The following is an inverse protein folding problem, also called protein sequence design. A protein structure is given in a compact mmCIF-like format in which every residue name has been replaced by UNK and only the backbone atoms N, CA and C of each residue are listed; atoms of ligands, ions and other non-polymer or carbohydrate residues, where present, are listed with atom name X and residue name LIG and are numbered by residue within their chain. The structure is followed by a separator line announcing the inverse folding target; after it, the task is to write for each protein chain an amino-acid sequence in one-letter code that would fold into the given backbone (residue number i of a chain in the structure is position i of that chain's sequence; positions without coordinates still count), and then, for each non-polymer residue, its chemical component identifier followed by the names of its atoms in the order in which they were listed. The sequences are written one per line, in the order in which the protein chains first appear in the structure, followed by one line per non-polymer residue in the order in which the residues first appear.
data_IF_749642115808
#
_entry.id   IF_749642115808
#
_cell.length_a   1.000
_cell.length_b   1.000
_cell.length_c   1.000
_cell.angle_alpha   90.00
_cell.angle_beta   90.00
_cell.angle_gamma   90.00
#
_symmetry.space_group_name_H-M   'P 1'
#
loop_
_entity.id
_entity.type
_entity.pdbx_description
1 polymer ?
#
# COMPACT_ATOMS: atom_id res chain seq x y z
N UNK A 1 -0.36 5.03 -22.35
CA UNK A 1 0.22 6.54 -22.48
C UNK A 1 -0.87 7.56 -21.68
N UNK A 2 -0.96 7.78 -21.11
CA UNK A 2 -1.65 9.28 -20.19
C UNK A 2 -0.53 10.23 -20.85
N UNK A 3 -2.35 10.87 -22.07
CA UNK A 3 -1.59 11.90 -22.56
C UNK A 3 -2.40 13.08 -21.95
N UNK A 4 -2.05 14.07 -21.08
CA UNK A 4 -2.44 15.36 -20.88
C UNK A 4 -3.23 15.80 -21.52
N UNK A 5 -4.38 16.35 -21.30
CA UNK A 5 -4.83 17.32 -22.47
C UNK A 5 -3.83 18.62 -22.43
N UNK A 6 -3.69 19.01 -23.68
CA UNK A 6 -2.66 20.05 -23.94
C UNK A 6 -3.43 21.18 -23.30
N UNK A 7 -3.98 20.83 -22.95
CA UNK A 7 -4.33 22.99 -22.22
C UNK A 7 -4.46 23.03 -20.59
N UNK A 8 -3.95 21.68 -20.07
CA UNK A 8 -3.59 21.87 -18.50
C UNK A 8 -2.30 22.11 -17.79
N UNK A 9 -1.94 23.19 -17.41
CA UNK A 9 -0.45 23.25 -16.52
C UNK A 9 -0.40 22.50 -15.59
N UNK A 10 0.20 21.16 -16.06
CA UNK A 10 1.01 20.48 -15.26
C UNK A 10 1.55 20.74 -13.63
N UNK A 11 0.94 20.28 -12.78
CA UNK A 11 1.09 20.45 -11.54
C UNK A 11 2.51 19.93 -10.67
N UNK A 12 2.86 20.05 -10.12
CA UNK A 12 4.47 19.06 -8.96
C UNK A 12 4.14 18.01 -8.12
N UNK A 13 4.28 17.07 -7.87
CA UNK A 13 4.76 15.79 -7.08
C UNK A 13 5.81 15.68 -6.48
N UNK A 14 6.15 15.02 -5.57
CA UNK A 14 7.13 15.10 -4.74
C UNK A 14 7.57 13.39 -4.98
N UNK A 15 9.20 12.90 -5.41
CA UNK A 15 9.59 11.61 -5.15
C UNK A 15 10.84 11.47 -4.24
N UNK A 16 10.69 10.61 -2.88
CA UNK A 16 11.82 10.50 -2.44
C UNK A 16 11.98 8.58 -2.54
N UNK A 17 13.65 8.38 -2.63
CA UNK A 17 13.68 6.82 -2.90
C UNK A 17 14.70 6.67 -1.45
N UNK A 18 14.28 5.13 -0.70
CA UNK A 18 15.03 4.91 0.07
C UNK A 18 15.46 3.65 0.12
N UNK A 19 16.90 3.07 -0.54
CA UNK A 19 17.16 1.73 -0.69
C UNK A 19 18.10 1.41 0.47
N UNK A 20 17.67 -0.26 0.89
CA UNK A 20 18.10 -0.94 1.36
C UNK A 20 18.55 -2.42 1.23
N UNK A 21 19.40 -2.69 1.44
CA UNK A 21 20.11 -4.01 1.45
C UNK A 21 18.54 -5.42 1.66
N UNK A 22 18.19 -6.90 1.38
CA UNK A 22 17.32 -7.18 1.83
C UNK A 22 17.52 -8.44 3.01
N UNK A 23 19.16 -8.00 2.82
CA UNK A 23 20.21 -9.02 4.41
C UNK A 23 20.27 -7.94 5.26
N UNK A 24 19.53 -8.04 6.41
CA UNK A 24 20.09 -7.13 7.55
C UNK A 24 19.92 -5.51 7.37
N UNK A 25 18.69 -5.26 6.15
CA UNK A 25 18.08 -4.27 6.12
C UNK A 25 18.77 -2.90 6.27
N UNK A 26 20.43 -2.54 6.15
CA UNK A 26 21.21 -1.64 6.08
C UNK A 26 20.98 -0.85 5.00
N UNK A 27 21.17 0.78 5.38
CA UNK A 27 21.32 1.43 4.12
C UNK A 27 22.54 0.68 2.61
N UNK A 28 22.29 1.27 1.40
CA UNK A 28 22.89 0.67 0.30
C UNK A 28 23.27 2.52 -0.22
N UNK A 29 24.58 2.82 -0.08
CA UNK A 29 25.06 4.35 -0.40
C UNK A 29 25.81 4.21 -1.67
N UNK A 30 26.16 4.96 -2.60
CA UNK A 30 26.15 5.63 -3.76
C UNK A 30 25.66 4.71 -5.13
N UNK A 31 24.20 4.26 -4.81
CA UNK A 31 23.26 3.51 -5.81
C UNK A 31 23.24 4.29 -6.72
N UNK A 32 23.13 4.13 -7.92
CA UNK A 32 22.98 4.51 -9.23
C UNK A 32 21.23 4.53 -9.61
N UNK A 33 20.46 5.66 -9.27
CA UNK A 33 18.94 5.58 -9.90
C UNK A 33 18.52 6.66 -11.05
N UNK A 34 17.90 5.98 -12.06
CA UNK A 34 17.19 6.84 -13.01
C UNK A 34 15.86 6.62 -13.23
N UNK A 35 15.27 7.84 -13.32
CA UNK A 35 13.68 8.08 -13.64
C UNK A 35 13.36 8.13 -14.98
N UNK A 36 12.37 7.96 -15.53
CA UNK A 36 11.60 7.92 -16.41
C UNK A 36 10.42 7.74 -16.57
N UNK A 37 8.91 8.51 -17.69
CA UNK A 37 8.48 7.89 -17.73
C UNK A 37 7.84 6.65 -18.37
N UNK A 38 7.39 6.37 -17.39
CA UNK A 38 6.42 4.64 -17.77
C UNK A 38 6.31 4.44 -19.41
N UNK A 39 6.81 3.56 -19.46
CA UNK A 39 6.24 3.19 -21.27
C UNK A 39 7.17 4.20 -21.77
N UNK A 40 8.13 5.24 -21.85
CA UNK A 40 9.63 5.53 -22.27
C UNK A 40 10.56 5.68 -21.58
N UNK A 41 10.81 3.99 -21.27
CA UNK A 41 12.00 3.82 -20.36
C UNK A 41 13.58 4.63 -20.59
N UNK A 42 13.72 4.60 -22.09
CA UNK A 42 14.93 5.36 -22.93
C UNK A 42 15.36 6.73 -22.50
N UNK A 43 14.30 7.30 -21.96
CA UNK A 43 14.18 8.45 -21.78
C UNK A 43 14.09 8.85 -20.25
N UNK A 44 15.44 9.09 -20.09
CA UNK A 44 16.02 9.47 -18.42
C UNK A 44 15.36 11.16 -18.01
N UNK A 45 14.68 10.87 -17.17
CA UNK A 45 14.34 12.41 -16.77
C UNK A 45 15.30 13.19 -15.64
N UNK A 46 15.67 12.16 -15.15
CA UNK A 46 16.28 12.13 -13.68
C UNK A 46 17.26 11.18 -13.21
N UNK A 47 18.62 11.57 -13.05
CA UNK A 47 19.26 10.83 -12.52
C UNK A 47 19.76 11.01 -10.51
N UNK A 48 19.64 10.15 -9.81
CA UNK A 48 19.94 10.21 -8.88
C UNK A 48 21.48 9.35 -8.42
N UNK A 49 21.37 9.81 -6.94
CA UNK A 49 22.20 8.69 -6.22
C UNK A 49 21.84 8.55 -4.54
N UNK A 50 22.15 7.56 -3.84
CA UNK A 50 21.91 7.51 -2.61
C UNK A 50 23.19 7.89 -1.74
N UNK A 51 22.75 8.33 -1.05
CA UNK A 51 23.55 9.00 0.13
C UNK A 51 23.35 7.72 1.18
N UNK A 52 24.61 8.13 2.21
CA UNK A 52 25.58 7.20 3.50
C UNK A 52 24.40 6.31 4.31
N UNK A 53 22.83 7.07 4.40
CA UNK A 53 21.66 6.69 4.94
C UNK A 53 20.72 5.49 3.91
N UNK A 54 21.57 5.50 2.43
CA UNK A 54 20.39 5.08 1.26
C UNK A 54 19.76 6.04 0.78
N UNK A 55 19.44 7.00 1.06
CA UNK A 55 18.55 7.84 0.82
C UNK A 55 18.75 8.86 -0.27
N UNK A 56 17.90 9.38 -1.59
CA UNK A 56 17.77 10.62 -2.10
C UNK A 56 17.92 11.47 -1.94
N UNK A 57 18.08 12.75 -2.49
CA UNK A 57 17.15 13.83 -2.34
C UNK A 57 15.89 13.97 -2.59
N UNK A 58 15.21 14.57 -2.25
CA UNK A 58 13.67 14.58 -2.28
C UNK A 58 13.52 15.63 -4.09
N UNK A 59 12.96 15.03 -5.03
CA UNK A 59 13.23 15.54 -6.02
C UNK A 59 11.47 15.88 -6.69
N UNK A 60 11.13 17.41 -7.37
CA UNK A 60 9.82 17.22 -7.90
C UNK A 60 9.58 16.50 -9.14
N UNK A 61 8.43 15.61 -9.63
CA UNK A 61 8.25 15.56 -10.87
C UNK A 61 7.09 15.55 -11.16
N UNK A 62 6.60 16.65 -12.93
CA UNK A 62 5.20 16.58 -13.19
C UNK A 62 4.11 15.85 -12.45
N UNK A 63 3.43 16.46 -12.50
CA UNK A 63 2.12 15.80 -12.13
C UNK A 63 0.55 15.98 -12.58
N UNK A 64 -0.30 15.42 -12.66
CA UNK A 64 -1.85 16.23 -13.13
C UNK A 64 -2.23 17.18 -12.17
N UNK A 65 -2.77 18.09 -12.38
CA UNK A 65 -3.97 18.69 -12.17
C UNK A 65 -4.27 18.24 -10.30
N UNK A 66 -4.29 18.81 -9.55
CA UNK A 66 -4.78 18.32 -7.82
C UNK A 66 -6.54 18.22 -8.15
N UNK A 67 -7.51 18.90 -8.60
CA UNK A 67 -8.28 18.72 -9.13
C UNK A 67 -9.06 17.45 -9.48
N UNK A 68 -7.95 17.00 -10.45
CA UNK A 68 -8.51 15.35 -10.88
C UNK A 68 -8.45 14.13 -9.89
N UNK A 69 -7.54 14.33 -8.60
CA UNK A 69 -7.92 13.80 -7.83
C UNK A 69 -9.36 13.92 -6.65
N UNK A 70 -9.45 15.27 -6.57
CA UNK A 70 -10.49 15.60 -5.75
C UNK A 70 -12.23 15.76 -6.65
N UNK A 71 -12.20 15.58 -7.58
CA UNK A 71 -13.43 16.09 -8.32
C UNK A 71 -13.68 14.35 -8.47
N UNK A 72 -14.98 13.76 -7.66
CA UNK A 72 -15.55 12.54 -7.82
C UNK A 72 -16.08 12.41 -9.37
N UNK A 73 -16.56 13.47 -10.52
CA UNK A 73 -16.93 13.10 -11.71
C UNK A 73 -15.51 12.93 -12.44
N UNK A 74 -14.55 13.29 -11.91
CA UNK A 74 -13.38 13.27 -13.12
C UNK A 74 -13.07 11.71 -13.57
N UNK A 75 -12.93 11.37 -14.82
CA UNK A 75 -12.37 10.59 -15.92
C UNK A 75 -10.74 10.45 -16.01
N UNK A 76 -10.43 11.68 -15.33
CA UNK A 76 -8.62 11.29 -16.08
C UNK A 76 -8.13 11.12 -14.87
N UNK A 77 -7.20 10.48 -15.65
CA UNK A 77 -5.72 9.71 -14.37
C UNK A 77 -5.40 11.24 -13.51
N UNK A 78 -5.60 10.83 -12.01
CA UNK A 78 -5.09 12.20 -11.33
C UNK A 78 -3.34 12.15 -10.64
N UNK A 79 -2.70 11.35 -11.44
CA UNK A 79 -1.18 11.24 -11.37
C UNK A 79 -0.35 10.51 -13.09
N UNK A 80 0.73 11.08 -12.66
CA UNK A 80 1.49 10.23 -13.16
C UNK A 80 2.49 9.43 -13.38
N UNK A 81 2.81 8.34 -14.00
CA UNK A 81 3.43 7.31 -13.67
C UNK A 81 4.81 7.20 -14.11
N UNK A 82 5.45 6.78 -13.33
CA UNK A 82 7.45 6.50 -13.85
C UNK A 82 7.67 5.50 -13.76
N UNK A 83 8.92 5.15 -14.15
CA UNK A 83 9.46 4.20 -14.18
C UNK A 83 10.86 4.57 -13.13
N UNK A 84 11.42 3.66 -12.20
CA UNK A 84 12.51 3.64 -11.59
C UNK A 84 13.37 3.05 -11.69
N UNK A 85 14.46 2.88 -12.23
CA UNK A 85 15.42 2.00 -12.46
C UNK A 85 16.43 2.31 -11.57
N UNK A 86 17.53 1.20 -10.72
CA UNK A 86 18.34 0.95 -9.54
C UNK A 86 19.01 -0.03 -9.89
N UNK A 87 20.09 0.20 -10.06
CA UNK A 87 22.21 0.23 -10.14
C UNK A 87 23.05 0.20 -8.92
N UNK A 88 22.79 -0.88 -8.16
CA UNK A 88 24.40 -0.72 -7.26
C UNK A 88 25.58 -1.65 -7.03
N UNK A 89 26.29 -1.62 -6.99
CA UNK A 89 27.70 -2.45 -6.59
C UNK A 89 26.98 -3.45 -5.90
N UNK A 90 27.17 -4.64 -6.84
CA UNK A 90 26.94 -6.15 -5.77
C UNK A 90 25.79 -6.34 -5.42
N UNK A 91 24.38 -5.92 -6.07
CA UNK A 91 23.24 -5.80 -5.92
C UNK A 91 22.89 -6.37 -7.36
N UNK A 92 21.76 -7.16 -7.42
CA UNK A 92 20.70 -7.49 -8.53
C UNK A 92 20.07 -5.90 -9.14
N UNK A 93 20.47 -5.87 -10.22
CA UNK A 93 19.52 -4.59 -10.33
C UNK A 93 17.87 -4.04 -10.04
N UNK A 94 17.56 -3.13 -10.31
CA UNK A 94 15.44 -3.49 -9.67
C UNK A 94 15.13 -2.24 -10.70
N UNK A 95 14.05 -3.04 -11.16
CA UNK A 95 12.97 -1.63 -11.89
C UNK A 95 12.30 -1.66 -11.47
N UNK A 96 10.80 -0.68 -11.10
CA UNK A 96 9.74 -0.71 -10.35
C UNK A 96 9.20 0.53 -11.36
N UNK A 97 8.30 -0.16 -12.54
CA UNK A 97 7.30 0.84 -13.49
C UNK A 97 6.16 0.79 -12.86
N UNK A 98 5.23 2.00 -12.89
CA UNK A 98 4.29 2.55 -12.57
C UNK A 98 3.94 3.20 -11.06
N UNK A 99 5.21 3.53 -11.12
CA UNK A 99 5.10 4.20 -9.58
C UNK A 99 4.60 5.82 -9.77
N UNK A 100 3.44 5.83 -8.89
CA UNK A 100 2.78 7.11 -8.63
C UNK A 100 3.01 8.09 -8.56
N UNK A 101 3.13 8.99 -9.09
CA UNK A 101 3.43 10.34 -8.40
C UNK A 101 2.22 11.64 -8.45
N UNK A 102 1.34 12.26 -7.30
CA UNK A 102 0.07 12.74 -6.95
C UNK A 102 0.79 14.11 -6.78
N UNK A 103 0.07 15.14 -7.16
CA UNK A 103 0.35 16.62 -7.08
C UNK A 103 0.32 16.85 -5.74
N UNK A 104 1.03 17.70 -5.09
CA UNK A 104 1.53 18.59 -4.06
C UNK A 104 1.65 17.58 -2.91
N UNK A 105 1.98 16.38 -3.06
CA UNK A 105 2.29 15.18 -2.02
C UNK A 105 3.76 14.63 -2.65
N UNK A 106 4.31 14.22 -1.37
CA UNK A 106 5.67 12.94 -1.24
C UNK A 106 5.09 11.67 -1.84
N UNK A 107 5.61 11.30 -2.59
CA UNK A 107 5.77 9.74 -2.93
C UNK A 107 7.26 9.37 -2.30
N UNK A 108 7.20 8.20 -1.54
CA UNK A 108 8.22 7.24 -1.45
C UNK A 108 8.34 6.12 -1.49
N UNK A 109 8.98 6.34 -2.63
CA UNK A 109 9.96 4.57 -2.94
C UNK A 109 10.55 3.84 -1.87
N UNK A 110 10.27 2.87 -1.40
CA UNK A 110 10.76 1.83 -0.46
C UNK A 110 11.51 0.51 -1.55
N UNK A 111 12.76 0.40 -1.66
CA UNK A 111 13.46 -0.48 -2.13
C UNK A 111 14.27 -1.52 -1.53
N UNK A 112 13.80 -2.40 -1.86
CA UNK A 112 15.13 -3.37 -0.76
C UNK A 112 15.40 -4.27 -1.95
N UNK A 113 16.89 -4.23 -1.84
CA UNK A 113 17.78 -5.31 -3.12
C UNK A 113 18.52 -6.08 -2.60
N UNK A 114 18.16 -6.94 -3.46
CA UNK A 114 19.21 -8.72 -3.10
C UNK A 114 20.57 -8.63 -3.43
N UNK A 115 21.38 -9.24 -3.11
CA UNK A 115 22.65 -8.93 -2.93
C UNK A 115 23.18 -9.97 -4.27
N UNK A 116 23.85 -9.54 -5.26
CA UNK A 116 24.06 -10.47 -6.33
C UNK A 116 24.74 -11.77 -5.60
N UNK A 117 24.19 -12.38 -6.44
CA UNK A 117 24.60 -14.48 -6.04
C UNK A 117 25.65 -14.12 -7.60
N UNK A 118 27.31 -15.04 -7.15
CA UNK A 118 27.84 -15.37 -8.20
C UNK A 118 27.39 -16.22 -9.24
N UNK A 119 27.65 -15.79 -10.76
CA UNK A 119 26.18 -16.69 -11.44
C UNK A 119 25.37 -16.48 -12.17
N UNK A 120 24.60 -15.70 -11.35
CA UNK A 120 23.17 -14.79 -11.47
C UNK A 120 23.40 -13.93 -12.48
N UNK A 121 22.50 -13.42 -13.57
CA UNK A 121 22.61 -12.14 -13.87
C UNK A 121 20.47 -12.17 -13.77
N UNK A 122 20.30 -11.85 -12.70
CA UNK A 122 19.11 -11.61 -12.21
C UNK A 122 18.83 -10.26 -12.23
N UNK A 123 18.08 -9.46 -13.14
CA UNK A 123 17.25 -8.23 -12.69
C UNK A 123 15.32 -8.67 -12.27
N UNK A 124 15.33 -7.83 -11.48
CA UNK A 124 13.87 -7.81 -11.05
C UNK A 124 12.96 -6.42 -11.33
N UNK A 125 11.69 -7.06 -11.72
CA UNK A 125 11.25 -6.01 -12.12
C UNK A 125 9.86 -5.75 -11.57
N UNK A 126 9.38 -5.28 -11.44
CA UNK A 126 7.81 -4.86 -10.62
C UNK A 126 7.42 -4.03 -11.19
N UNK A 127 5.57 -4.24 -11.24
CA UNK A 127 4.65 -3.78 -12.10
C UNK A 127 3.56 -3.08 -11.68
N UNK A 128 3.77 -1.87 -10.87
CA UNK A 128 2.32 -1.23 -9.97
C UNK A 128 1.31 -1.00 -10.79
N UNK A 129 0.48 -1.61 -10.87
CA UNK A 129 -0.73 -1.84 -11.60
C UNK A 129 -1.61 -0.23 -11.12
N UNK A 130 -2.24 0.00 -12.31
CA UNK A 130 -3.25 1.60 -12.50
C UNK A 130 -3.94 1.12 -11.37
N UNK A 131 -4.30 2.73 -10.58
CA UNK A 131 -4.64 2.95 -9.33
C UNK A 131 -5.76 3.79 -9.44
N UNK A 132 -7.26 2.97 -10.20
CA UNK A 132 -8.77 3.28 -9.98
C UNK A 132 -9.35 3.45 -8.91
N UNK A 133 -10.11 4.67 -8.35
CA UNK A 133 -11.05 4.39 -7.60
C UNK A 133 -12.50 4.24 -7.78
N UNK A 134 -12.85 4.51 -8.99
CA UNK A 134 -13.81 4.32 -9.72
C UNK A 134 -13.57 3.01 -10.87
N UNK A 135 -13.94 1.88 -10.42
CA UNK A 135 -13.87 1.03 -11.62
C UNK A 135 -15.10 -0.07 -11.38
N UNK A 136 -14.50 -1.14 -12.04
CA UNK A 136 -15.64 -2.08 -12.16
C UNK A 136 -14.86 -3.29 -11.65
N UNK A 137 -14.83 -3.05 -9.95
CA UNK A 137 -14.40 -3.94 -9.22
C UNK A 137 -14.91 -5.47 -8.92
N UNK A 138 -14.57 -6.58 -8.56
CA UNK A 138 -15.26 -7.85 -8.48
C UNK A 138 -16.38 -7.29 -7.19
N UNK A 139 -17.62 -7.58 -6.90
CA UNK A 139 -18.50 -7.49 -5.90
C UNK A 139 -17.68 -8.44 -4.56
N UNK A 140 -17.60 -7.42 -3.43
CA UNK A 140 -16.86 -8.27 -2.18
C UNK A 140 -18.09 -9.58 -1.87
N UNK A 141 -17.35 -10.94 -1.98
CA UNK A 141 -18.74 -11.69 -1.24
C UNK A 141 -18.75 -11.59 -0.33
N UNK A 142 -20.19 -11.73 -0.14
CA UNK A 142 -20.52 -11.78 1.52
C UNK A 142 -20.31 -12.89 2.27
N UNK A 143 -19.79 -11.69 3.77
CA UNK A 143 -19.36 -12.62 4.73
C UNK A 143 -19.90 -12.19 6.04
N UNK A 144 -20.49 -13.00 6.91
CA UNK A 144 -21.10 -12.77 8.76
C UNK A 144 -19.84 -11.68 8.83
N UNK A 145 -20.53 -10.91 9.55
CA UNK A 145 -19.75 -9.30 10.30
C UNK A 145 -19.51 -10.18 11.74
N UNK A 146 -20.50 -10.84 12.32
CA UNK A 146 -20.25 -11.25 13.52
C UNK A 146 -19.99 -12.95 13.36
N UNK A 147 -19.26 -13.53 13.90
CA UNK A 147 -19.50 -15.38 13.76
C UNK A 147 -19.51 -15.52 15.21
N UNK A 148 -20.86 -16.33 15.58
CA UNK A 148 -20.77 -17.09 16.87
C UNK A 148 -19.51 -17.55 17.25
N UNK A 149 -19.43 -17.06 18.90
CA UNK A 149 -18.10 -18.03 19.01
C UNK A 149 -17.87 -19.09 19.23
N UNK A 150 -19.32 -19.67 19.33
CA UNK A 150 -19.05 -21.33 20.53
C UNK A 150 -20.36 -21.97 19.61
N UNK A 151 -20.65 -22.30 18.28
CA UNK A 151 -21.26 -22.78 17.53
C UNK A 151 -20.02 -23.69 16.74
N UNK A 152 -19.01 -23.07 15.90
CA UNK A 152 -18.46 -23.28 14.94
C UNK A 152 -16.78 -24.36 15.46
N UNK A 153 -16.41 -24.04 16.49
CA UNK A 153 -15.08 -24.69 16.89
C UNK A 153 -13.98 -23.75 16.11
N UNK A 154 -14.15 -22.42 16.02
CA UNK A 154 -13.28 -22.10 15.39
C UNK A 154 -12.31 -21.23 16.32
N UNK A 155 -11.33 -21.10 16.46
CA UNK A 155 -10.31 -20.33 17.52
C UNK A 155 -10.35 -18.56 16.78
N UNK A 156 -10.29 -17.79 17.80
CA UNK A 156 -10.77 -16.27 18.02
C UNK A 156 -9.35 -16.15 18.85
N UNK A 157 -9.23 -15.14 18.70
CA UNK A 157 -7.76 -14.46 19.84
C UNK A 157 -9.14 -14.03 21.17
N UNK A 158 -8.43 -14.11 22.84
CA UNK A 158 -8.96 -13.94 23.36
C UNK A 158 -9.18 -12.35 23.68
N UNK A 159 -8.26 -11.31 22.75
CA UNK A 159 -7.99 -9.87 22.77
C UNK A 159 -7.69 -9.35 21.50
N UNK A 160 -8.11 -8.43 21.27
CA UNK A 160 -7.32 -8.26 20.32
C UNK A 160 -6.10 -7.39 20.07
N UNK A 161 -5.02 -7.86 19.49
CA UNK A 161 -3.69 -7.40 19.35
C UNK A 161 -3.33 -6.56 17.96
N UNK A 162 -2.16 -5.98 18.03
CA UNK A 162 -1.38 -5.32 17.13
C UNK A 162 -0.25 -6.75 16.87
N UNK A 163 -0.44 -7.34 15.22
CA UNK A 163 0.24 -8.19 15.02
C UNK A 163 1.92 -7.27 14.60
N UNK A 164 2.77 -7.75 14.50
CA UNK A 164 4.03 -7.21 14.31
C UNK A 164 4.41 -7.69 12.39
N UNK A 165 3.60 -8.59 12.17
CA UNK A 165 3.69 -8.84 10.60
C UNK A 165 2.38 -9.42 10.22
N UNK A 166 2.38 -8.80 8.97
CA UNK A 166 0.87 -9.98 8.23
C UNK A 166 1.75 -11.23 7.32
N UNK A 167 0.76 -11.97 7.24
CA UNK A 167 0.98 -12.51 6.22
C UNK A 167 -0.15 -12.69 4.67
N UNK A 168 0.37 -11.72 3.65
CA UNK A 168 -0.42 -11.53 2.76
C UNK A 168 -0.31 -12.76 1.28
N UNK A 169 -1.38 -13.08 1.26
CA UNK A 169 -1.47 -14.18 -0.01
C UNK A 169 -1.76 -13.53 -0.87
N UNK A 170 -0.78 -12.94 -2.54
CA UNK A 170 -0.58 -12.46 -3.41
C UNK A 170 -1.34 -12.71 -4.19
N UNK A 171 -2.97 -13.07 -4.33
CA UNK A 171 -4.05 -13.55 -4.95
C UNK A 171 -5.17 -13.93 -4.23
N UNK A 172 -5.96 -14.96 -5.05
CA UNK A 172 -7.22 -15.07 -4.22
C UNK A 172 -7.25 -16.67 -3.52
N UNK A 173 -8.15 -16.41 -1.92
CA UNK A 173 -7.20 -17.42 -1.49
C UNK A 173 -7.30 -19.08 -1.69
N UNK A 174 -7.96 -19.50 -3.10
CA UNK A 174 -7.54 -20.62 -3.59
C UNK A 174 -6.75 -20.51 -4.85
N UNK A 175 -5.92 -19.11 -4.93
CA UNK A 175 -4.87 -19.31 -5.64
C UNK A 175 -3.66 -20.32 -5.46
N UNK A 176 -3.34 -21.61 -5.51
CA UNK A 176 -1.96 -22.31 -4.87
C UNK A 176 -0.93 -21.76 -5.49
N UNK A 177 -0.64 -21.39 -6.38
CA UNK A 177 0.51 -20.75 -7.19
C UNK A 177 0.81 -19.53 -6.65
N UNK A 178 0.09 -18.55 -5.47
CA UNK A 178 0.50 -17.09 -5.12
C UNK A 178 1.28 -17.22 -4.55
N UNK A 179 2.09 -16.04 -4.40
CA UNK A 179 2.83 -15.90 -3.04
C UNK A 179 2.30 -15.28 -1.81
N UNK A 180 2.91 -16.04 -0.57
CA UNK A 180 3.01 -15.64 1.22
C UNK A 180 3.83 -14.27 1.12
N UNK A 181 3.65 -12.77 1.33
CA UNK A 181 4.76 -12.47 1.55
C UNK A 181 4.29 -11.84 3.39
N UNK A 182 5.63 -11.94 4.03
CA UNK A 182 5.58 -11.55 5.56
C UNK A 182 5.89 -9.90 5.03
N UNK A 183 4.57 -9.10 5.99
CA UNK A 183 4.92 -7.92 5.67
C UNK A 183 5.06 -7.21 7.15
N UNK A 184 5.38 -5.94 7.96
CA UNK A 184 5.12 -5.52 8.93
C UNK A 184 3.41 -4.64 8.65
N UNK A 185 3.06 -4.76 10.37
CA UNK A 185 1.84 -4.37 10.15
C UNK A 185 1.90 -2.99 9.27
N UNK A 186 2.47 -2.14 9.59
CA UNK A 186 2.10 -0.60 9.30
C UNK A 186 2.54 -0.47 8.31
N UNK A 187 3.36 -1.22 7.51
CA UNK A 187 4.31 -1.16 6.16
C UNK A 187 2.88 -1.71 5.01
N UNK A 188 1.98 -2.61 5.32
CA UNK A 188 0.47 -3.20 4.61
C UNK A 188 -0.10 -2.34 5.08
N UNK A 189 -0.64 -1.67 6.49
CA UNK A 189 -1.33 -0.50 6.04
C UNK A 189 -1.06 0.73 5.36
N UNK A 190 0.01 1.31 5.18
CA UNK A 190 0.51 2.48 4.16
C UNK A 190 0.62 1.78 3.26
N UNK A 191 0.45 0.75 2.47
CA UNK A 191 0.58 -0.12 0.65
C UNK A 191 -1.00 0.33 0.68
N UNK A 192 -1.70 -0.78 1.71
CA UNK A 192 -3.19 -0.74 1.12
C UNK A 192 -3.60 0.79 0.77
N UNK A 193 -3.60 1.81 1.81
CA UNK A 193 -4.16 2.90 2.01
C UNK A 193 -3.07 3.97 0.66
N UNK A 194 -2.17 3.62 0.41
CA UNK A 194 -1.24 4.60 -0.73
C UNK A 194 -2.55 3.71 -2.33
N UNK A 195 -2.86 2.20 -2.31
CA UNK A 195 -3.39 1.30 -3.14
C UNK A 195 -4.94 1.95 -3.52
N UNK A 196 -5.78 2.38 -2.05
CA UNK A 196 -6.91 2.46 -2.28
C UNK A 196 -7.87 3.95 -2.00
N UNK A 197 -6.74 4.93 -1.92
CA UNK A 197 -7.14 6.44 -1.13
C UNK A 197 -6.22 7.29 -2.05
N UNK A 198 -6.34 8.11 -2.58
CA UNK A 198 -5.66 9.46 -3.24
C UNK A 198 -5.33 9.97 -1.75
N UNK A 199 -4.03 10.75 -1.99
CA UNK A 199 -3.49 11.33 -0.63
C UNK A 199 -3.29 12.35 -0.56
N UNK A 200 -3.70 13.03 -1.63
CA UNK A 200 -4.37 14.49 -1.70
C UNK A 200 -5.82 14.61 -1.01
N UNK A 201 -6.40 13.94 -0.76
CA UNK A 201 -7.54 13.86 -0.10
C UNK A 201 -7.73 14.57 1.11
N UNK A 202 -8.35 15.51 1.99
CA UNK A 202 -8.52 16.15 3.19
C UNK A 202 -8.12 14.81 3.97
N UNK A 203 -7.20 15.37 5.21
CA UNK A 203 -6.90 14.80 6.59
C UNK A 203 -7.35 13.77 7.03
N UNK A 204 -8.52 14.26 6.91
CA UNK A 204 -9.67 13.68 8.10
C UNK A 204 -10.33 12.33 6.94
N UNK A 205 -10.45 12.86 6.02
CA UNK A 205 -11.15 11.45 4.53
C UNK A 205 -9.72 10.25 4.85
N UNK A 206 -8.79 10.83 4.71
CA UNK A 206 -7.53 9.98 4.79
C UNK A 206 -7.67 9.21 5.99
N UNK A 207 -7.88 9.65 7.52
CA UNK A 207 -7.72 9.37 8.55
C UNK A 207 -8.77 8.26 9.13
N UNK A 208 -10.13 8.68 8.12
CA UNK A 208 -11.48 7.68 8.07
C UNK A 208 -11.27 6.82 7.41
N UNK A 209 -10.34 6.31 6.47
CA UNK A 209 -10.36 5.18 5.51
C UNK A 209 -9.25 4.60 6.20
N UNK A 210 -8.17 5.23 6.47
CA UNK A 210 -6.89 4.36 7.26
C UNK A 210 -7.76 3.62 8.77
N UNK A 211 -8.27 4.17 9.61
CA UNK A 211 -8.91 3.36 10.65
C UNK A 211 -10.03 2.59 10.21
N UNK A 212 -10.61 2.25 9.10
CA UNK A 212 -11.49 1.44 8.11
C UNK A 212 -10.53 0.34 7.96
N UNK A 213 -9.24 0.60 6.75
CA UNK A 213 -8.43 -0.53 6.74
C UNK A 213 -7.80 -1.15 7.86
N UNK A 214 -7.33 -0.67 9.12
CA UNK A 214 -7.13 -1.01 9.76
C UNK A 214 -7.98 -1.75 11.08
N UNK A 215 -9.12 -1.27 10.98
CA UNK A 215 -10.10 -2.45 11.59
C UNK A 215 -10.69 -3.59 10.87
N UNK A 216 -10.64 -3.32 9.84
CA UNK A 216 -10.86 -4.81 9.15
C UNK A 216 -9.43 -5.76 8.94
N UNK A 217 -8.64 -4.63 8.55
CA UNK A 217 -7.11 -6.14 8.91
C UNK A 217 -7.08 -6.41 10.02
N UNK A 218 -7.37 -5.59 11.48
CA UNK A 218 -7.18 -6.30 12.89
C UNK A 218 -8.50 -7.77 13.08
N UNK A 219 -9.67 -6.80 12.36
CA UNK A 219 -10.86 -8.38 12.29
C UNK A 219 -10.83 -10.03 11.46
N UNK A 220 -9.61 -9.35 10.64
CA UNK A 220 -8.94 -10.63 10.23
C UNK A 220 -8.12 -11.91 10.92
N UNK A 221 -6.91 -10.86 11.36
CA UNK A 221 -6.00 -11.05 12.80
C UNK A 221 -7.14 -12.07 13.90
N UNK A 222 -7.80 -11.09 14.67
CA UNK A 222 -8.69 -11.47 15.48
C UNK A 222 -9.54 -12.79 15.79
N UNK A 223 -10.16 -12.72 14.16
CA UNK A 223 -11.10 -13.84 14.05
C UNK A 223 -10.28 -15.68 13.22
N UNK A 224 -8.83 -15.00 13.21
CA UNK A 224 -8.31 -16.04 12.63
C UNK A 224 -8.76 -16.49 10.97
N UNK A 225 -9.26 -15.88 10.27
CA UNK A 225 -10.12 -15.91 9.09
C UNK A 225 -9.87 -17.05 8.37
N UNK A 226 -9.16 -16.62 7.69
CA UNK A 226 -8.10 -17.76 6.53
C UNK A 226 -7.42 -19.09 7.68
N UNK A 227 -6.52 -18.21 8.73
CA UNK A 227 -6.37 -19.83 9.54
C UNK A 227 -7.07 -21.29 9.67
N UNK A 228 -8.21 -20.68 10.48
CA UNK A 228 -9.68 -21.41 10.36
C UNK A 228 -9.99 -22.25 9.00
N UNK A 229 -9.78 -21.97 8.28
CA UNK A 229 -10.27 -21.97 6.82
C UNK A 229 -9.06 -23.53 6.36
N UNK A 230 -7.85 -22.85 6.89
CA UNK A 230 -6.66 -24.43 6.86
C UNK A 230 -5.67 -23.68 5.63
N UNK A 231 -5.84 -21.72 5.83
CA UNK A 231 -4.78 -21.41 5.15
C UNK A 231 -3.80 -21.04 6.06
N UNK A 232 -2.50 -20.71 5.25
CA UNK A 232 -1.33 -20.39 6.29
C UNK A 232 -1.04 -19.17 6.23
N UNK A 233 -1.87 -18.23 5.73
CA UNK A 233 -1.64 -16.52 5.41
C UNK A 233 -3.01 -15.86 6.31
N UNK A 234 -2.63 -14.38 6.26
CA UNK A 234 -3.54 -14.04 7.17
C UNK A 234 -4.67 -13.44 6.37
N UNK A 235 -3.96 -12.58 5.00
CA UNK A 235 -5.38 -11.80 4.57
C UNK A 235 -4.81 -12.16 3.30
N UNK A 236 -5.36 -12.05 2.44
CA UNK A 236 -5.39 -11.50 0.55
C UNK A 236 -5.14 -10.42 0.12
N UNK A 237 -4.45 -9.97 -0.97
CA UNK A 237 -3.87 -8.70 -1.97
C UNK A 237 -5.30 -8.92 -2.74
N UNK A 238 -6.63 -9.68 -2.61
CA UNK A 238 -7.77 -9.66 -3.53
C UNK A 238 -8.59 -8.57 -3.62
N UNK A 239 -8.99 -7.85 -4.09
CA UNK A 239 -10.37 -6.82 -3.60
C UNK A 239 -11.57 -7.58 -3.60
N UNK A 240 -11.87 -8.37 -4.26
CA UNK A 240 -12.89 -9.60 -3.94
C UNK A 240 -13.13 -10.17 -2.34
N UNK A 241 -12.38 -10.12 -1.87
CA UNK A 241 -12.33 -10.72 -0.46
C UNK A 241 -11.83 -9.84 0.56
N UNK A 242 -10.28 -8.79 0.38
CA UNK A 242 -10.03 -8.01 1.45
C UNK A 242 -9.48 -6.64 0.33
N UNK A 243 -7.97 -6.43 0.61
CA UNK A 243 -7.64 -5.01 0.20
C UNK A 243 -6.68 -5.18 -0.78
N UNK A 244 -6.63 -3.79 -1.62
CA UNK A 244 -5.89 -3.79 -2.43
C UNK A 244 -4.13 -3.47 -2.05
N UNK A 245 -3.41 -4.98 -1.83
CA UNK A 245 -1.93 -4.47 -1.35
C UNK A 245 -1.36 -5.00 -2.59
N UNK A 246 -0.34 -4.17 -2.80
CA UNK A 246 0.62 -4.49 -4.16
C UNK A 246 2.08 -4.43 -3.84
N UNK A 247 3.02 -5.31 -4.35
CA UNK A 247 4.01 -5.73 -3.98
C UNK A 247 5.06 -4.37 -4.52
N UNK A 248 5.81 -4.01 -3.86
CA UNK A 248 6.79 -2.84 -4.29
C UNK A 248 6.37 -1.39 -4.72
N UNK A 249 4.68 -1.23 -4.15
CA UNK A 249 4.05 -0.25 -4.03
C UNK A 249 4.66 0.82 -3.40
N UNK A 250 4.90 2.20 -4.12
CA UNK A 250 5.15 4.01 -3.37
C UNK A 250 4.40 3.96 -2.63
N UNK A 251 5.00 4.63 -1.39
CA UNK A 251 3.55 5.12 -0.45
C UNK A 251 3.89 6.65 -0.36
N UNK A 252 2.15 7.08 0.28
CA UNK A 252 2.69 8.97 -0.20
C UNK A 252 2.98 8.73 1.88
N UNK A 253 3.71 10.30 1.88
CA UNK A 253 4.26 10.34 3.68
C UNK A 253 3.05 10.76 4.24
N UNK A 254 1.85 11.46 3.65
CA UNK A 254 0.64 12.23 4.45
C UNK A 254 0.10 11.11 4.76
N UNK A 255 0.08 9.94 4.16
CA UNK A 255 -0.80 8.70 4.91
C UNK A 255 0.02 7.80 5.69
N UNK A 256 1.34 7.76 5.38
CA UNK A 256 2.52 7.25 6.22
C UNK A 256 2.41 7.24 7.77
N UNK A 257 2.31 9.26 7.73
CA UNK A 257 2.26 9.98 9.45
C UNK A 257 0.85 9.23 10.12
N UNK A 258 -0.34 9.55 9.16
CA UNK A 258 -1.39 9.10 9.78
C UNK A 258 -1.45 7.76 10.13
N UNK A 259 -0.90 6.93 9.54
CA UNK A 259 -1.13 4.96 9.80
C UNK A 259 -0.06 5.19 11.15
N UNK A 260 1.20 6.20 11.21
CA UNK A 260 1.94 5.86 12.09
C UNK A 260 1.26 6.76 13.21
N UNK A 261 0.38 7.57 13.53
CA UNK A 261 -0.75 7.97 14.28
C UNK A 261 -1.75 7.14 15.25
N UNK A 262 -2.08 6.48 14.43
CA UNK A 262 -3.52 5.50 14.25
C UNK A 262 -2.96 3.94 14.72
N UNK A 263 -1.54 3.64 14.50
CA UNK A 263 -1.34 1.95 14.50
C UNK A 263 -2.15 1.02 15.24
N UNK A 264 -2.33 1.84 16.09
CA UNK A 264 -3.09 1.23 17.43
C UNK A 264 -4.55 1.49 17.78
N UNK A 265 -4.76 2.23 16.98
CA UNK A 265 -6.52 1.96 16.95
C UNK A 265 -7.67 1.47 15.98
N UNK A 266 -8.53 0.95 15.86
CA UNK A 266 -9.80 0.65 15.34
C UNK A 266 -11.15 1.22 15.91
N UNK A 267 -11.61 0.73 14.74
CA UNK A 267 -13.24 0.99 14.94
C UNK A 267 -14.16 0.03 15.47
N UNK A 268 -14.77 0.11 16.00
CA UNK A 268 -15.42 -0.96 16.90
C UNK A 268 -17.31 -0.27 16.75
N UNK A 269 -18.12 -1.06 17.01
CA UNK A 269 -19.50 -1.01 17.19
C UNK A 269 -19.92 -0.49 18.65
N UNK A 270 -20.60 0.01 19.01
CA UNK A 270 -20.89 0.23 21.05
C UNK A 270 -20.98 -1.20 21.36
N UNK A 271 -20.47 -0.78 22.61
CA UNK A 271 -20.46 -2.27 23.69
C UNK A 271 -19.82 -3.57 22.67
N UNK A 272 -18.88 -3.26 21.83
CA UNK A 272 -18.36 -4.79 21.14
C UNK A 272 -17.38 -3.78 21.09
N UNK A 273 -16.48 -4.79 21.63
CA UNK A 273 -14.57 -5.01 21.42
C UNK A 273 -14.11 -5.44 20.58
N UNK A 274 -14.60 -6.34 19.37
CA UNK A 274 -14.46 -6.64 18.35
C UNK A 274 -13.82 -5.42 17.49
N UNK A 275 -12.82 -5.90 16.27
CA UNK A 275 -12.95 -4.55 15.14
C UNK A 275 -13.81 -4.52 14.70
N UNK A 276 -14.23 -3.88 13.87
CA UNK A 276 -15.42 -3.96 12.79
C UNK A 276 -14.75 -4.30 11.12
N UNK A 277 -15.66 -4.86 10.77
CA UNK A 277 -15.32 -5.10 9.12
C UNK A 277 -16.45 -4.03 8.47
N UNK A 278 -15.09 -2.94 8.03
CA UNK A 278 -15.76 -1.65 7.65
C UNK A 278 -14.69 -1.45 6.00
N UNK A 279 -15.89 -1.26 4.95
CA UNK A 279 -15.44 -1.21 3.80
C UNK A 279 -15.07 0.33 2.91
N UNK A 280 -13.97 0.62 2.70
CA UNK A 280 -13.64 2.00 2.14
C UNK A 280 -15.08 2.00 1.00
N UNK A 281 -15.66 3.27 1.30
CA UNK A 281 -16.61 3.41 0.02
C UNK A 281 -17.88 3.70 0.28
N UNK A 282 -18.22 2.51 1.29
CA UNK A 282 -20.16 2.26 1.37
C UNK A 282 -20.50 2.61 3.03
N UNK A 283 -19.92 3.95 3.08
CA UNK A 283 -20.92 4.55 4.57
C UNK A 283 -22.00 5.57 3.96
N UNK A 284 -23.48 4.80 3.75
CA UNK A 284 -24.27 5.95 3.32
C UNK A 284 -25.04 5.18 4.95
N UNK A 285 -25.29 5.84 5.73
CA UNK A 285 -26.23 5.67 7.09
C UNK A 285 -25.16 6.40 8.59
N UNK A 286 -25.65 7.09 9.04
CA UNK A 286 -25.17 7.42 10.28
C UNK A 286 -25.35 5.99 10.83
N UNK A 287 -24.41 5.39 11.30
CA UNK A 287 -23.71 4.12 12.28
C UNK A 287 -23.06 4.39 13.43
N UNK A 288 -23.63 4.68 14.82
CA UNK A 288 -22.56 4.80 16.06
C UNK A 288 -20.99 4.13 16.14
N UNK A 289 -20.18 4.18 15.60
CA UNK A 289 -18.72 3.93 15.74
C UNK A 289 -18.19 4.56 16.98
N UNK A 290 -17.08 3.54 17.72
CA UNK A 290 -16.43 4.00 18.63
C UNK A 290 -14.68 4.12 18.07
N UNK A 291 -13.71 4.66 18.27
CA UNK A 291 -12.40 4.29 17.79
C UNK A 291 -12.23 3.91 19.38
N UNK A 292 -11.27 2.66 19.47
CA UNK A 292 -10.71 1.88 20.63
C UNK A 292 -9.26 1.94 20.02
N UNK A 293 -8.52 2.21 21.33
CA UNK A 293 -6.80 1.84 20.68
C UNK A 293 -6.54 0.79 22.12
N UNK A 294 -5.65 0.19 21.12
CA UNK A 294 -4.89 -0.89 21.91
C UNK A 294 -3.70 -0.90 22.86
N UNK A 295 -3.60 -0.94 24.04
CA UNK A 295 -2.70 -0.95 24.62
C UNK A 295 -1.24 -1.76 24.10
N UNK A 296 -0.68 -1.50 23.32
CA UNK A 296 0.68 -1.81 22.96
C UNK A 296 1.85 -1.94 24.06
N UNK A 297 1.93 -2.96 24.85
CA UNK A 297 2.94 -3.54 26.00
C UNK A 297 4.35 -4.11 25.23
#
# INVERSE_FOLDING_TARGET
MSIFHITDTPDWGQLKINLTSRIHAHPIENARISISYTGVPDETLEELTTDSSGQTDTINLPAPPIEYSLDETNELQPYSEYTISVEAAGYESIQIAGAEILSTVTAIQNISMRPLIPDTNQNSIYVIPAHTLYGNYPAKIPEEEIKPLTESGEIVLSRVVIPEYIVVHDGSPRDSTAKNYYVRYKDYIKNVASSEIYATWPTNTIRANVLAIMSFTLNRVYTEWYRNQGYDFTITSSTAFDHKWIPERNIYDSISIIVDELFADYLARPNVTRPGRWNTGNCTGSVNIHVITVVVT
#
